data_IF_667129765799
#
_entry.id   IF_667129765799
#
_cell.length_a   1.000
_cell.length_b   1.000
_cell.length_c   1.000
_cell.angle_alpha   90.00
_cell.angle_beta   90.00
_cell.angle_gamma   90.00
#
_symmetry.space_group_name_H-M   'P 1'
#
loop_
_entity.id
_entity.type
_entity.pdbx_description
1 polymer ?
#
# COMPACT_ATOMS: atom_id res chain seq x y z
N UNK A 1 9.60 16.07 -5.20
CA UNK A 1 9.55 14.63 -5.18
C UNK A 1 8.25 14.71 -4.21
N UNK A 2 7.15 13.75 -4.48
CA UNK A 2 5.90 13.36 -3.94
C UNK A 2 5.69 11.82 -3.66
N UNK A 3 5.52 11.62 -2.17
CA UNK A 3 4.74 10.55 -2.40
C UNK A 3 3.60 9.95 -1.89
N UNK A 4 2.53 9.19 -1.49
CA UNK A 4 1.74 8.38 -0.89
C UNK A 4 1.48 7.29 -0.30
N UNK A 5 1.54 7.42 0.82
CA UNK A 5 0.92 6.57 2.06
C UNK A 5 -0.36 6.55 2.34
N UNK A 6 -1.42 5.93 1.87
CA UNK A 6 -2.74 5.82 1.78
C UNK A 6 -3.35 4.92 1.25
N UNK A 7 -4.61 4.88 1.59
CA UNK A 7 -5.56 3.80 1.20
C UNK A 7 -5.98 2.16 2.08
N UNK A 8 -5.37 2.69 3.28
CA UNK A 8 -5.20 1.37 4.29
C UNK A 8 -6.68 1.09 4.65
N UNK A 9 -7.82 2.00 4.86
CA UNK A 9 -8.91 2.31 4.90
C UNK A 9 -9.04 1.42 6.86
N UNK A 10 -9.65 0.47 6.47
CA UNK A 10 -10.09 0.09 7.94
C UNK A 10 -9.01 -0.54 8.41
N UNK A 11 -8.08 -1.09 8.11
CA UNK A 11 -7.00 -2.14 7.98
C UNK A 11 -5.94 -1.46 8.23
N UNK A 12 -5.41 -0.13 8.43
CA UNK A 12 -4.34 0.07 8.82
C UNK A 12 -3.97 0.36 9.91
N UNK A 13 -4.64 -0.32 11.18
CA UNK A 13 -3.48 -0.22 12.28
C UNK A 13 -2.88 -1.41 12.32
N UNK A 14 -3.10 -2.86 12.36
CA UNK A 14 -2.08 -3.81 12.20
C UNK A 14 -0.64 -3.22 10.95
N UNK A 15 -1.06 -2.65 10.00
CA UNK A 15 0.07 -2.84 8.81
C UNK A 15 1.02 -1.41 9.26
N UNK A 16 0.78 -0.30 10.40
CA UNK A 16 1.46 0.71 11.25
C UNK A 16 3.20 0.30 10.86
N UNK A 17 3.74 -0.94 11.56
CA UNK A 17 5.07 -1.25 11.18
C UNK A 17 5.69 -1.35 9.96
N UNK A 18 4.85 -1.86 9.05
CA UNK A 18 5.27 -2.65 7.98
C UNK A 18 5.31 -1.02 7.04
N UNK A 19 4.43 -0.44 7.12
CA UNK A 19 3.73 0.45 5.80
C UNK A 19 4.54 1.71 6.45
N UNK A 20 5.10 1.57 7.77
CA UNK A 20 6.05 2.80 7.99
C UNK A 20 7.79 2.38 7.85
N UNK A 21 7.98 1.07 7.35
CA UNK A 21 9.50 0.55 7.15
C UNK A 21 9.45 0.52 5.50
N UNK A 22 8.54 0.24 4.88
CA UNK A 22 8.38 0.10 3.27
C UNK A 22 8.30 1.63 2.85
N UNK A 23 7.52 2.31 3.89
CA UNK A 23 7.52 3.71 2.93
C UNK A 23 8.67 4.64 2.96
N UNK A 24 9.52 4.35 4.32
CA UNK A 24 10.80 5.24 4.49
C UNK A 24 11.72 4.52 3.34
N UNK A 25 12.07 3.07 3.48
CA UNK A 25 12.82 2.48 2.37
C UNK A 25 12.33 3.14 0.90
N UNK A 26 11.04 3.43 0.34
CA UNK A 26 11.01 4.24 -0.73
C UNK A 26 11.36 5.67 -0.81
N UNK A 27 11.10 6.17 -0.09
CA UNK A 27 11.65 7.75 0.54
C UNK A 27 13.31 7.68 0.45
N UNK A 28 14.01 6.70 1.26
CA UNK A 28 15.38 6.92 1.24
C UNK A 28 16.43 6.30 -0.85
N UNK A 29 15.60 5.55 -1.14
CA UNK A 29 15.84 5.19 -2.98
C UNK A 29 15.20 6.15 -3.90
N UNK A 30 14.04 6.26 -3.41
CA UNK A 30 13.22 6.89 -4.79
C UNK A 30 12.88 5.94 -5.88
N UNK A 31 12.69 5.01 -5.04
CA UNK A 31 12.31 3.21 -5.64
C UNK A 31 11.11 2.31 -4.62
N UNK A 32 10.09 2.15 -5.22
CA UNK A 32 8.95 1.50 -4.26
C UNK A 32 9.78 0.16 -4.46
N UNK A 33 9.68 -0.27 -2.94
CA UNK A 33 10.40 -1.37 -2.94
C UNK A 33 9.17 -3.13 -3.39
N UNK A 34 10.06 -4.05 -3.16
CA UNK A 34 9.07 -5.28 -4.10
C UNK A 34 7.83 -5.70 -2.88
N UNK A 35 7.97 -5.54 -2.15
CA UNK A 35 6.91 -5.73 -0.52
C UNK A 35 6.00 -4.59 -1.14
N UNK A 36 5.61 -2.99 -1.35
CA UNK A 36 5.18 -2.44 -1.79
C UNK A 36 4.46 -2.02 -3.28
N UNK A 37 5.41 -2.65 -4.45
CA UNK A 37 5.22 -2.61 -5.59
C UNK A 37 4.05 -2.53 -6.41
N UNK A 38 3.23 -4.17 -5.56
CA UNK A 38 1.67 -4.37 -5.68
C UNK A 38 0.76 -3.23 -5.63
N UNK A 39 1.30 -2.65 -4.59
CA UNK A 39 0.09 -1.40 -4.04
C UNK A 39 0.61 -0.12 -4.62
N UNK A 40 1.31 -0.13 -5.84
CA UNK A 40 1.65 1.26 -6.90
C UNK A 40 -0.13 1.48 -7.37
N UNK A 41 0.47 3.03 -7.82
CA UNK A 41 -1.07 3.49 -8.19
C UNK A 41 -1.37 3.13 -9.54
N UNK A 42 -0.28 2.00 -10.59
CA UNK A 42 -0.62 1.96 -11.81
C UNK A 42 -1.72 0.20 -11.69
N UNK A 43 -1.57 -0.35 -10.65
CA UNK A 43 -2.22 -1.10 -10.34
C UNK A 43 -3.76 -0.77 -10.85
N UNK A 44 -4.60 0.29 -10.79
CA UNK A 44 -5.61 0.75 -11.16
C UNK A 44 -5.85 1.41 -12.61
N UNK A 45 -4.57 1.24 -13.26
CA UNK A 45 -4.67 1.62 -14.90
C UNK A 45 -4.42 0.25 -15.59
N UNK A 46 -3.68 -0.82 -14.80
CA UNK A 46 -3.56 -2.30 -15.26
C UNK A 46 -4.56 -2.80 -14.89
N UNK A 47 -5.53 -3.23 -14.50
CA UNK A 47 -6.55 -3.67 -13.81
C UNK A 47 -5.80 -4.67 -12.40
N UNK A 48 -4.58 -4.83 -12.19
CA UNK A 48 -3.72 -6.25 -11.55
C UNK A 48 -4.42 -5.35 -9.76
N UNK A 49 -5.51 -5.66 -9.49
CA UNK A 49 -6.39 -5.69 -8.40
C UNK A 49 -6.00 -6.24 -7.48
N UNK A 50 -6.07 -6.00 -6.10
CA UNK A 50 -5.78 -6.72 -5.22
C UNK A 50 -6.71 -6.54 -4.26
N UNK A 51 -7.77 -7.55 -4.13
CA UNK A 51 -8.69 -7.99 -3.60
C UNK A 51 -8.71 -8.30 -2.01
N UNK A 52 -9.06 -7.53 -0.85
CA UNK A 52 -9.44 -7.78 0.19
C UNK A 52 -10.40 -7.67 0.67
N UNK A 53 -11.81 -7.49 -0.13
CA UNK A 53 -12.77 -7.08 0.47
C UNK A 53 -13.45 -8.24 1.57
N UNK A 54 -13.38 -9.50 1.79
CA UNK A 54 -13.56 -10.51 2.44
C UNK A 54 -12.64 -10.42 3.87
N UNK A 55 -11.57 -10.06 3.49
CA UNK A 55 -10.22 -10.45 4.25
C UNK A 55 -10.01 -9.08 5.24
N UNK A 56 -10.99 -7.69 4.91
CA UNK A 56 -11.16 -6.33 5.61
C UNK A 56 -12.12 -6.55 6.98
N UNK A 57 -12.64 -7.37 7.47
CA UNK A 57 -13.44 -7.82 8.14
C UNK A 57 -14.32 -6.75 8.77
N UNK A 58 -14.20 -5.92 8.20
CA UNK A 58 -15.61 -4.69 8.03
C UNK A 58 -16.45 -4.51 6.73
N UNK A 59 -17.75 -3.89 7.14
CA UNK A 59 -18.62 -3.90 5.76
C UNK A 59 -18.04 -2.72 5.26
N UNK A 60 -18.48 -2.86 3.58
CA UNK A 60 -17.96 -1.46 3.14
C UNK A 60 -18.79 -1.86 1.84
#
# INVERSE_FOLDING_TARGET
NLYFNCGWGTGGFKATPGSGHVFADCLASDEIPALAKPFALDRFYSGALIDEHGAAGVAH
#
